data_IF_439219979894
#
_entry.id   IF_439219979894
#
_cell.length_a   1.000
_cell.length_b   1.000
_cell.length_c   1.000
_cell.angle_alpha   90.00
_cell.angle_beta   90.00
_cell.angle_gamma   90.00
#
_symmetry.space_group_name_H-M   'P 1'
#
loop_
_entity.id
_entity.type
_entity.pdbx_description
1 polymer ?
#
# COMPACT_ATOMS: atom_id res chain seq x y z
N UNK A 1 39.99 4.95 -0.88
CA UNK A 1 38.73 4.08 0.00
C UNK A 1 37.79 4.86 -0.89
N UNK A 2 37.10 4.53 -1.17
CA UNK A 2 35.86 5.25 -1.99
C UNK A 2 34.65 5.23 -1.03
N UNK A 3 34.51 6.40 -0.44
CA UNK A 3 33.77 6.60 0.36
C UNK A 3 31.76 6.68 -0.48
N UNK A 4 31.13 5.33 0.47
CA UNK A 4 30.15 5.27 -0.73
C UNK A 4 28.97 5.98 0.02
N UNK A 5 28.22 7.29 -0.76
CA UNK A 5 27.10 8.11 -0.21
C UNK A 5 26.11 7.51 -0.65
N UNK A 6 25.61 6.90 0.60
CA UNK A 6 24.21 6.29 0.65
C UNK A 6 22.84 7.23 0.30
N UNK A 7 21.70 7.23 -0.62
CA UNK A 7 20.47 7.90 -0.67
C UNK A 7 19.78 7.76 0.29
N UNK A 8 19.54 8.47 1.75
CA UNK A 8 18.65 8.10 2.71
C UNK A 8 17.13 8.45 2.22
N UNK A 9 16.56 9.14 1.47
CA UNK A 9 15.30 8.98 0.71
C UNK A 9 14.34 8.29 0.61
N UNK A 10 15.59 6.57 -0.57
CA UNK A 10 14.80 5.59 -0.78
C UNK A 10 15.57 3.95 0.21
N UNK A 11 15.02 2.95 0.14
CA UNK A 11 15.24 1.68 0.54
C UNK A 11 14.59 0.94 -0.32
N UNK A 12 15.43 -0.11 -0.20
CA UNK A 12 14.77 -1.35 -0.73
C UNK A 12 14.42 -2.69 0.15
N UNK A 13 13.55 -3.59 0.50
CA UNK A 13 13.73 -4.57 1.06
C UNK A 13 13.44 -5.83 0.24
N UNK A 14 13.69 -6.66 0.52
CA UNK A 14 13.19 -8.01 -0.22
C UNK A 14 13.22 -9.42 0.97
N UNK A 15 12.04 -9.77 1.09
CA UNK A 15 11.47 -10.74 1.81
C UNK A 15 11.27 -12.14 0.77
N UNK A 16 11.53 -13.14 1.30
CA UNK A 16 11.39 -14.40 0.65
C UNK A 16 9.87 -15.50 1.32
N UNK A 17 9.26 -15.70 0.40
CA UNK A 17 8.13 -16.18 0.99
C UNK A 17 7.74 -17.33 0.12
N UNK A 18 7.42 -18.76 0.97
CA UNK A 18 7.27 -19.58 0.37
C UNK A 18 5.91 -20.13 -0.05
N UNK A 19 5.39 -19.26 -0.17
CA UNK A 19 3.59 -19.24 -1.75
C UNK A 19 4.10 -18.88 -3.34
N UNK A 20 3.58 -19.22 -4.22
CA UNK A 20 3.25 -18.02 -5.43
C UNK A 20 3.02 -17.20 -5.15
N UNK A 21 3.62 -16.34 -5.97
CA UNK A 21 3.76 -14.90 -6.22
C UNK A 21 2.52 -14.19 -5.86
N UNK A 22 1.56 -14.83 -7.18
CA UNK A 22 0.10 -14.09 -7.15
C UNK A 22 -0.42 -14.81 -6.06
N UNK A 23 -0.45 -15.24 -5.18
CA UNK A 23 -1.26 -15.97 -3.66
C UNK A 23 -0.86 -14.54 -2.96
N UNK A 24 0.50 -14.19 -2.88
CA UNK A 24 0.77 -13.47 -1.85
C UNK A 24 0.21 -11.58 -1.95
N UNK A 25 0.19 -11.58 -3.75
CA UNK A 25 0.10 -10.38 -4.34
C UNK A 25 -1.53 -10.02 -3.40
N UNK A 26 -1.97 -10.94 -4.02
CA UNK A 26 -3.73 -11.04 -3.73
C UNK A 26 -4.08 -10.26 -1.93
N UNK A 27 -2.90 -10.76 -1.10
CA UNK A 27 -3.58 -10.46 0.15
C UNK A 27 -3.06 -9.40 0.39
N UNK A 28 -2.54 -8.39 -0.27
CA UNK A 28 -2.40 -7.43 -0.35
C UNK A 28 -3.64 -6.35 -0.84
N UNK A 29 -4.73 -7.16 -1.79
CA UNK A 29 -5.37 -6.44 -2.71
C UNK A 29 -7.10 -5.81 -2.18
N UNK A 30 -7.73 -6.44 -0.82
CA UNK A 30 -8.74 -6.69 -0.48
C UNK A 30 -8.58 -5.77 0.91
N UNK A 31 -9.56 -5.56 1.77
CA UNK A 31 -9.57 -4.90 3.24
C UNK A 31 -9.90 -6.54 3.89
N UNK A 32 -10.45 -7.22 3.63
CA UNK A 32 -10.54 -8.84 4.40
C UNK A 32 -9.25 -9.25 4.18
N UNK A 33 -8.51 -9.41 3.25
CA UNK A 33 -7.08 -10.25 2.97
C UNK A 33 -6.25 -8.88 3.91
N UNK A 34 -5.85 -7.65 3.75
CA UNK A 34 -4.58 -7.25 3.92
C UNK A 34 -4.81 -7.19 5.72
N UNK A 35 -5.98 -7.35 6.02
CA UNK A 35 -6.04 -6.87 7.51
C UNK A 35 -5.97 -8.50 8.66
N UNK A 36 -5.90 -9.49 7.70
CA UNK A 36 -5.13 -10.76 8.91
C UNK A 36 -3.82 -10.93 8.54
N UNK A 37 -3.03 -10.10 8.54
CA UNK A 37 -2.12 -10.38 8.06
C UNK A 37 -0.86 -8.91 8.75
N UNK A 38 -1.52 -7.27 8.08
CA UNK A 38 -0.72 -6.52 8.46
C UNK A 38 -0.91 -5.41 9.20
N UNK A 39 -2.48 -4.81 8.70
CA UNK A 39 -2.97 -3.56 9.46
C UNK A 39 -4.39 -4.16 10.06
N UNK A 40 -4.85 -3.16 11.11
CA UNK A 40 -5.69 -3.96 12.26
C UNK A 40 -7.17 -3.71 11.58
N UNK A 41 -7.65 -2.37 10.95
CA UNK A 41 -8.43 -2.16 9.67
C UNK A 41 -8.20 -1.48 8.40
N UNK A 42 -8.89 -2.05 7.57
CA UNK A 42 -8.68 -1.18 6.54
C UNK A 42 -9.86 -0.81 6.14
N UNK A 43 -10.23 0.47 5.48
CA UNK A 43 -11.24 0.98 4.20
C UNK A 43 -10.59 1.77 2.65
N UNK A 44 -11.46 1.24 1.54
CA UNK A 44 -10.76 1.68 0.10
C UNK A 44 -12.45 2.14 -0.21
N UNK A 45 -12.29 3.70 -0.36
CA UNK A 45 -13.25 4.32 -1.07
C UNK A 45 -12.49 4.88 -2.60
N UNK A 46 -13.34 4.11 -3.71
CA UNK A 46 -13.17 4.91 -4.87
C UNK A 46 -13.04 6.06 -4.64
N UNK A 47 -12.81 7.02 -6.29
CA UNK A 47 -13.40 8.15 -6.53
C UNK A 47 -14.14 8.89 -6.54
N UNK A 48 -15.45 8.22 -6.74
CA UNK A 48 -16.72 8.42 -6.67
C UNK A 48 -17.40 8.27 -5.23
N UNK A 49 -16.55 8.20 -4.40
CA UNK A 49 -17.34 7.99 -3.19
C UNK A 49 -17.69 6.78 -2.67
N UNK A 50 -18.00 6.09 -3.00
CA UNK A 50 -18.15 4.74 -2.73
C UNK A 50 -16.82 3.77 -2.44
N UNK A 51 -17.37 3.32 -1.20
CA UNK A 51 -16.64 2.19 -0.11
C UNK A 51 -16.47 0.96 -0.96
N UNK A 52 -15.32 0.45 -0.76
CA UNK A 52 -15.19 -1.08 -2.00
C UNK A 52 -16.24 -1.64 -0.80
N UNK A 53 -16.07 -2.70 -1.12
CA UNK A 53 -16.71 -4.48 -0.44
C UNK A 53 -15.16 -4.96 0.43
N UNK A 54 -15.18 -5.69 1.24
CA UNK A 54 -14.53 -6.48 2.10
C UNK A 54 -13.33 -7.47 1.17
N UNK A 55 -13.94 -7.74 0.06
CA UNK A 55 -13.48 -9.07 -0.46
C UNK A 55 -13.28 -8.18 -2.35
N UNK A 56 -13.44 -7.16 -2.53
CA UNK A 56 -13.39 -6.24 -3.67
C UNK A 56 -11.68 -6.05 -3.66
N UNK A 57 -11.19 -6.34 -4.78
CA UNK A 57 -9.67 -5.31 -4.87
C UNK A 57 -9.44 -3.91 -5.12
N UNK A 58 -8.65 -3.48 -3.89
CA UNK A 58 -8.48 -2.07 -4.88
C UNK A 58 -7.97 -1.81 -6.30
N UNK A 59 -8.59 -0.27 -6.62
CA UNK A 59 -7.61 -0.38 -7.69
C UNK A 59 -6.79 1.31 -7.63
N UNK A 60 -6.52 1.24 -8.84
CA UNK A 60 -5.57 3.20 -8.50
C UNK A 60 -6.84 4.07 -9.32
N UNK A 61 -6.49 4.99 -8.06
CA UNK A 61 -7.21 6.19 -7.90
C UNK A 61 -8.11 6.03 -5.98
N UNK A 62 -8.03 4.80 -5.70
CA UNK A 62 -8.55 4.90 -4.95
C UNK A 62 -8.09 5.71 -3.53
N UNK A 63 -8.79 6.01 -2.39
CA UNK A 63 -8.69 6.12 -1.41
C UNK A 63 -8.52 4.95 0.14
N UNK A 64 -7.20 5.02 0.79
CA UNK A 64 -7.16 4.10 1.72
C UNK A 64 -6.91 4.51 2.76
N UNK A 65 -7.78 4.56 4.32
CA UNK A 65 -7.68 4.24 5.21
C UNK A 65 -7.38 3.43 6.45
N UNK A 66 -5.96 3.22 6.73
CA UNK A 66 -5.64 2.09 7.61
C UNK A 66 -5.60 2.55 8.94
N UNK A 67 -5.86 1.79 9.98
CA UNK A 67 -5.83 1.73 11.12
C UNK A 67 -4.81 0.22 11.78
N UNK A 68 -4.07 0.77 12.35
CA UNK A 68 -2.51 0.34 12.97
C UNK A 68 -3.27 -0.57 14.18
N UNK A 69 -2.65 -1.40 14.81
CA UNK A 69 -2.38 -2.24 15.66
C UNK A 69 -1.95 -1.51 17.38
N UNK A 70 -1.63 -0.24 17.14
CA UNK A 70 -1.04 0.16 18.09
C UNK A 70 -1.75 2.04 17.95
N UNK A 71 -3.32 1.74 17.95
CA UNK A 71 -3.95 2.84 17.64
C UNK A 71 -3.60 4.29 16.73
N UNK A 72 -2.99 3.99 15.88
CA UNK A 72 -2.74 4.92 14.65
C UNK A 72 -3.22 4.90 13.69
N UNK A 73 -3.88 5.79 12.72
CA UNK A 73 -4.06 5.97 11.59
C UNK A 73 -3.45 6.60 10.51
N UNK A 74 -3.39 6.06 9.72
CA UNK A 74 -2.66 6.36 7.94
C UNK A 74 -4.12 6.31 6.53
N UNK A 75 -3.74 7.51 5.91
CA UNK A 75 -4.65 7.83 4.88
C UNK A 75 -3.56 7.73 3.32
N UNK A 76 -4.37 7.63 2.65
CA UNK A 76 -3.21 8.02 1.48
C UNK A 76 -4.29 7.56 0.27
N UNK A 77 -3.35 7.07 -1.08
CA UNK A 77 -3.92 6.88 -2.13
C UNK A 77 -3.44 5.49 -3.07
N UNK A 78 -4.14 4.75 -3.59
CA UNK A 78 -3.39 3.57 -4.22
C UNK A 78 -3.00 4.15 -5.65
N UNK A 79 -1.77 4.47 -6.19
CA UNK A 79 -1.12 5.02 -7.51
C UNK A 79 -1.43 3.76 -8.50
N UNK A 80 -1.08 2.88 -7.85
CA UNK A 80 -1.05 1.98 -9.60
C UNK A 80 -1.80 0.06 -8.66
N UNK A 81 -2.20 -0.56 -9.67
CA UNK A 81 -1.99 -2.07 -9.87
C UNK A 81 -2.10 -2.48 -10.44
N UNK A 82 -0.80 -3.22 -11.10
CA UNK A 82 -0.50 -3.06 -12.51
C UNK A 82 0.17 -4.16 -13.18
N UNK A 83 0.55 -4.70 -14.25
CA UNK A 83 1.08 -6.20 -14.57
C UNK A 83 2.16 -6.36 -14.10
N UNK A 84 2.55 -7.45 -13.81
CA UNK A 84 3.72 -7.55 -12.90
C UNK A 84 3.63 -8.19 -11.36
N UNK A 85 2.00 -8.58 -10.62
CA UNK A 85 1.96 -8.51 -9.27
C UNK A 85 2.79 -7.24 -8.52
N UNK A 86 2.56 -5.83 -9.33
CA UNK A 86 3.00 -4.71 -8.29
C UNK A 86 1.54 -3.72 -7.40
N UNK A 87 1.91 -3.30 -6.41
CA UNK A 87 1.02 -2.29 -6.17
C UNK A 87 2.27 -1.18 -5.48
N UNK A 88 1.52 -0.08 -6.18
CA UNK A 88 2.14 1.22 -5.36
C UNK A 88 1.25 2.06 -4.39
N UNK A 89 1.22 2.54 -3.66
CA UNK A 89 0.39 3.43 -2.64
C UNK A 89 1.33 4.33 -1.90
N UNK A 90 0.66 5.70 -1.68
CA UNK A 90 1.24 6.86 -0.72
C UNK A 90 1.57 6.46 0.31
N UNK A 91 2.24 6.91 1.49
CA UNK A 91 2.41 6.80 2.87
C UNK A 91 3.40 8.19 3.41
N UNK A 92 2.97 7.82 4.95
CA UNK A 92 3.67 8.81 5.30
C UNK A 92 2.90 10.24 5.20
N UNK A 93 3.08 11.30 6.62
CA UNK A 93 2.49 12.49 6.87
C UNK A 93 2.29 13.47 5.39
N UNK A 94 1.24 14.16 4.58
CA UNK A 94 0.94 14.69 3.90
C UNK A 94 1.74 14.95 2.97
N UNK A 95 2.00 13.61 1.74
CA UNK A 95 1.93 14.31 0.24
C UNK A 95 1.11 15.21 -0.13
N UNK A 96 2.52 16.55 -0.32
CA UNK A 96 1.75 17.84 -0.78
C UNK A 96 2.40 17.32 -2.43
N UNK A 97 1.22 17.75 -3.24
CA UNK A 97 1.52 16.87 -4.65
C UNK A 97 2.25 18.12 -5.26
N UNK A 98 2.72 19.23 -4.86
CA UNK A 98 3.88 20.11 -5.05
C UNK A 98 5.28 19.10 -4.99
N UNK A 99 5.08 18.14 -4.64
CA UNK A 99 6.87 17.98 -4.41
C UNK A 99 6.91 16.53 -5.39
N UNK A 100 6.36 16.56 -6.18
CA UNK A 100 6.45 15.46 -7.75
C UNK A 100 7.77 16.15 -8.16
N UNK A 101 8.68 15.36 -8.39
CA UNK A 101 10.05 16.03 -9.71
C UNK A 101 9.30 16.03 -11.26
#
# INVERSE_FOLDING_TARGET
MSETTYDWTRFRRQVFIAAPAESVFRTWLTADQITRWFIAAATYTAPNGTVRQPDEPVQAGDQYHWRWHQDYEETGRILQVGPGLMLQFTFGATYDASDSP
#
